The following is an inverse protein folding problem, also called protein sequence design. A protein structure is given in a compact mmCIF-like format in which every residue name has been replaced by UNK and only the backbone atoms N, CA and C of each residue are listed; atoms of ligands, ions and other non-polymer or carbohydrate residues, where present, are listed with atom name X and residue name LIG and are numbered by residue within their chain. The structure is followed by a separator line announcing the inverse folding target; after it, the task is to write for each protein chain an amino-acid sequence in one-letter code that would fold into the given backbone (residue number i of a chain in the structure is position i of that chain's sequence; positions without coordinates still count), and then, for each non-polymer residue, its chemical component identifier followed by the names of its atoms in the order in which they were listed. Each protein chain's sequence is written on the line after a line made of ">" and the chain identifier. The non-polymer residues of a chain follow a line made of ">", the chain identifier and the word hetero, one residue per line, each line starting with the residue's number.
data_IF_263885914968
#
_entry.id   IF_263885914968
#
_cell.length_a   1.000
_cell.length_b   1.000
_cell.length_c   1.000
_cell.angle_alpha   90.00
_cell.angle_beta   90.00
_cell.angle_gamma   90.00
#
_symmetry.space_group_name_H-M   'P 1'
#
loop_
_entity.id
_entity.type
_entity.pdbx_description
1 polymer ?
#
# COMPACT_ATOMS: atom_id res chain seq x y z
N UNK A 1 26.69 -60.05 -17.46
CA UNK A 1 25.87 -58.87 -17.00
C UNK A 1 26.66 -57.30 -17.25
N UNK A 2 27.99 -57.03 -17.92
CA UNK A 2 28.37 -55.65 -18.61
C UNK A 2 27.51 -55.46 -19.75
N UNK A 3 27.12 -56.18 -20.68
CA UNK A 3 26.61 -56.05 -21.78
C UNK A 3 25.21 -55.59 -21.52
N UNK A 4 24.27 -55.43 -20.58
CA UNK A 4 22.90 -55.39 -19.88
C UNK A 4 23.28 -53.77 -19.39
N UNK A 5 24.26 -53.32 -18.71
CA UNK A 5 24.48 -52.37 -18.38
C UNK A 5 25.04 -51.38 -19.18
N UNK A 6 25.64 -51.58 -20.25
CA UNK A 6 25.83 -50.82 -21.13
C UNK A 6 24.84 -50.58 -22.18
N UNK A 7 23.78 -51.43 -22.43
CA UNK A 7 22.99 -51.13 -23.25
C UNK A 7 21.80 -49.94 -22.79
N UNK A 8 21.72 -50.29 -21.25
CA UNK A 8 20.93 -49.48 -20.80
C UNK A 8 21.22 -48.54 -20.86
N UNK A 9 22.69 -48.12 -20.58
CA UNK A 9 22.67 -46.64 -20.48
C UNK A 9 22.77 -45.99 -21.68
N UNK A 10 23.36 -46.77 -22.82
CA UNK A 10 23.17 -45.66 -24.13
C UNK A 10 21.83 -45.88 -24.29
N UNK A 11 20.50 -46.77 -24.13
CA UNK A 11 19.28 -46.67 -24.12
C UNK A 11 18.92 -44.94 -23.34
N UNK A 12 18.89 -45.18 -22.25
CA UNK A 12 18.97 -43.67 -21.42
C UNK A 12 19.67 -42.19 -21.91
N UNK A 13 21.21 -42.25 -22.45
CA UNK A 13 22.19 -41.61 -23.44
C UNK A 13 21.02 -41.10 -24.48
N UNK A 14 20.78 -42.03 -25.21
CA UNK A 14 19.91 -41.79 -26.47
C UNK A 14 18.59 -40.96 -25.77
N UNK A 15 17.93 -41.52 -24.92
CA UNK A 15 16.69 -40.84 -24.49
C UNK A 15 16.40 -39.46 -23.92
N UNK A 16 17.90 -38.93 -23.09
CA UNK A 16 18.04 -37.58 -22.84
C UNK A 16 18.05 -36.39 -24.17
N UNK A 17 19.25 -37.10 -25.29
CA UNK A 17 19.61 -37.08 -26.37
C UNK A 17 18.48 -36.37 -27.20
N UNK A 18 17.42 -37.14 -27.08
CA UNK A 18 16.25 -36.63 -27.82
C UNK A 18 15.56 -35.85 -27.47
N UNK A 19 15.20 -35.39 -26.01
CA UNK A 19 14.56 -34.34 -25.24
C UNK A 19 14.69 -32.52 -26.23
N UNK A 20 15.95 -32.41 -27.15
CA UNK A 20 16.17 -31.17 -27.35
C UNK A 20 16.26 -30.76 -26.72
N UNK A 21 16.84 -30.23 -25.24
CA UNK A 21 16.80 -29.51 -24.16
C UNK A 21 16.87 -27.99 -24.69
N UNK A 22 16.71 -27.12 -24.43
CA UNK A 22 17.41 -25.55 -24.57
C UNK A 22 18.87 -25.25 -23.69
N UNK A 23 19.77 -24.58 -24.58
CA UNK A 23 21.20 -24.42 -23.73
C UNK A 23 20.81 -23.82 -22.67
N UNK A 24 22.06 -24.25 -21.85
CA UNK A 24 21.66 -23.72 -20.43
C UNK A 24 21.73 -22.01 -20.10
N UNK A 25 22.77 -21.73 -21.31
CA UNK A 25 23.21 -20.40 -21.80
C UNK A 25 22.45 -19.59 -22.11
N UNK A 26 20.88 -20.02 -22.75
CA UNK A 26 20.21 -19.17 -23.19
C UNK A 26 19.12 -19.27 -21.86
N UNK A 27 18.93 -19.95 -21.00
CA UNK A 27 17.68 -19.89 -20.05
C UNK A 27 18.64 -18.96 -19.12
N UNK A 28 19.45 -19.04 -18.60
CA UNK A 28 20.76 -18.07 -17.59
C UNK A 28 20.15 -16.74 -18.48
N UNK A 29 20.57 -16.37 -19.62
CA UNK A 29 20.34 -14.90 -20.17
C UNK A 29 18.13 -14.54 -19.60
N UNK A 30 17.67 -15.79 -19.74
CA UNK A 30 16.31 -15.45 -19.55
C UNK A 30 16.10 -15.52 -17.97
N UNK A 31 16.70 -15.49 -17.23
CA UNK A 31 16.53 -15.75 -15.95
C UNK A 31 17.38 -14.36 -15.26
N UNK A 32 18.20 -13.78 -16.00
CA UNK A 32 18.52 -12.64 -15.94
C UNK A 32 17.80 -11.49 -16.12
N UNK A 33 17.15 -11.14 -17.52
CA UNK A 33 16.39 -10.30 -18.06
C UNK A 33 15.16 -10.56 -17.11
N UNK A 34 14.58 -11.76 -16.71
CA UNK A 34 13.53 -11.50 -16.02
C UNK A 34 14.02 -10.89 -14.42
N UNK A 35 14.81 -11.08 -14.30
CA UNK A 35 15.39 -10.89 -12.68
C UNK A 35 15.50 -8.99 -12.83
N UNK A 36 15.87 -8.58 -13.85
CA UNK A 36 16.07 -6.91 -14.58
C UNK A 36 14.45 -6.54 -13.90
N UNK A 37 13.60 -7.27 -14.86
CA UNK A 37 12.13 -6.91 -15.04
C UNK A 37 11.94 -6.62 -13.78
N UNK A 38 12.03 -7.97 -12.67
CA UNK A 38 11.82 -7.89 -11.09
C UNK A 38 12.41 -6.75 -10.49
N UNK A 39 13.81 -6.61 -10.80
CA UNK A 39 13.96 -4.99 -10.27
C UNK A 39 13.26 -3.88 -10.83
N UNK A 40 12.98 -3.90 -11.96
CA UNK A 40 12.52 -2.06 -12.55
C UNK A 40 10.75 -2.05 -11.84
N UNK A 41 10.01 -3.50 -11.43
CA UNK A 41 9.02 -3.07 -10.62
C UNK A 41 8.76 -2.82 -9.90
N UNK A 42 10.03 -3.44 -8.68
CA UNK A 42 10.29 -3.35 -7.00
C UNK A 42 10.41 -1.91 -7.29
N UNK A 43 11.33 -1.31 -7.52
CA UNK A 43 11.50 0.02 -7.38
C UNK A 43 9.99 1.12 -8.20
N UNK A 44 9.26 0.35 -8.94
CA UNK A 44 7.77 1.06 -9.03
C UNK A 44 6.83 0.72 -7.89
N UNK A 45 6.88 0.25 -7.09
CA UNK A 45 6.65 -0.54 -6.36
C UNK A 45 6.43 0.49 -4.94
N UNK A 46 8.15 0.36 -4.55
CA UNK A 46 8.26 1.64 -3.48
C UNK A 46 8.29 2.50 -4.10
N UNK A 47 8.39 3.56 -5.27
CA UNK A 47 7.68 4.57 -5.37
C UNK A 47 6.09 5.38 -5.47
N UNK A 48 5.33 4.23 -5.64
CA UNK A 48 3.87 4.16 -5.64
C UNK A 48 3.57 4.37 -3.73
N UNK A 49 4.54 3.48 -2.97
CA UNK A 49 4.49 3.28 -1.33
C UNK A 49 4.98 4.44 -0.84
N UNK A 50 6.28 5.44 -1.55
CA UNK A 50 6.35 6.41 -1.33
C UNK A 50 5.52 7.61 -1.28
N UNK A 51 4.68 7.74 -2.18
CA UNK A 51 3.66 8.75 -2.66
C UNK A 51 2.56 8.38 -2.00
N UNK A 52 2.25 7.10 -1.39
CA UNK A 52 1.28 6.82 -1.04
C UNK A 52 1.59 7.34 0.56
N UNK A 53 2.60 7.77 1.13
CA UNK A 53 3.02 7.73 2.70
C UNK A 53 3.02 9.66 2.40
N UNK A 54 3.37 9.67 1.47
CA UNK A 54 2.69 11.34 1.53
C UNK A 54 1.98 11.92 1.55
N UNK A 55 0.86 10.85 0.74
CA UNK A 55 -0.64 11.46 0.76
C UNK A 55 -1.29 10.92 2.51
N UNK A 56 -0.94 9.92 2.92
CA UNK A 56 -1.33 9.77 4.03
C UNK A 56 -1.23 11.09 5.27
N UNK A 57 0.07 11.29 5.26
CA UNK A 57 0.85 12.26 5.87
C UNK A 57 0.05 13.54 5.96
N UNK A 58 -0.28 13.83 4.47
CA UNK A 58 -1.12 15.50 4.28
C UNK A 58 -2.75 14.92 4.67
N UNK A 59 -3.47 13.47 4.77
CA UNK A 59 -4.32 13.70 5.31
C UNK A 59 -4.34 13.79 6.59
N UNK A 60 -3.43 13.11 7.36
CA UNK A 60 -3.36 13.35 8.71
C UNK A 60 -3.69 14.98 9.19
N UNK A 61 -2.59 15.38 8.35
CA UNK A 61 -1.96 17.63 8.43
C UNK A 61 -3.87 17.45 8.69
N UNK A 62 -4.16 17.54 7.29
CA UNK A 62 -5.80 17.95 6.96
C UNK A 62 -6.73 17.57 8.11
N UNK A 63 -6.97 16.27 8.70
CA UNK A 63 -7.57 15.46 9.22
C UNK A 63 -7.26 16.52 10.90
N UNK A 64 -6.15 17.20 11.28
CA UNK A 64 -5.93 17.92 12.51
C UNK A 64 -6.50 18.97 12.27
N UNK A 65 -6.14 20.21 11.47
CA UNK A 65 -7.01 21.07 10.91
C UNK A 65 -8.06 21.33 11.17
N UNK A 66 -8.95 19.72 10.55
CA UNK A 66 -10.30 19.99 10.98
C UNK A 66 -10.86 19.73 12.28
N UNK A 67 -10.09 19.04 12.54
CA UNK A 67 -10.42 18.38 14.49
C UNK A 67 -10.02 19.58 15.08
N UNK A 68 -9.22 20.75 14.75
CA UNK A 68 -9.04 21.99 15.59
C UNK A 68 -10.55 22.73 15.37
N UNK A 69 -10.21 22.97 14.11
CA UNK A 69 -11.94 24.23 13.78
C UNK A 69 -13.10 23.89 14.14
N UNK A 70 -12.95 22.14 14.27
CA UNK A 70 -14.35 21.52 14.73
C UNK A 70 -14.43 22.09 16.50
N UNK A 71 -13.54 21.62 17.03
CA UNK A 71 -13.55 21.99 18.55
C UNK A 71 -13.88 23.55 18.37
N UNK A 72 -12.64 24.46 17.95
CA UNK A 72 -13.38 25.78 18.23
C UNK A 72 -14.71 26.56 18.10
N UNK A 73 -15.64 25.36 16.85
CA UNK A 73 -16.52 26.15 16.30
C UNK A 73 -17.72 25.55 17.38
N UNK A 74 -17.35 24.05 17.95
CA UNK A 74 -18.37 23.55 19.21
C UNK A 74 -17.84 24.89 20.25
N UNK A 75 -16.88 25.15 20.65
CA UNK A 75 -16.65 26.25 21.92
C UNK A 75 -17.50 27.29 21.35
N UNK A 76 -17.24 27.63 20.74
CA UNK A 76 -17.67 29.10 20.06
C UNK A 76 -19.00 29.34 20.49
N UNK A 77 -19.83 27.84 19.93
CA UNK A 77 -20.98 27.96 19.94
C UNK A 77 -21.43 27.51 21.13
N UNK A 78 -21.04 26.81 22.28
CA UNK A 78 -21.29 26.73 23.64
C UNK A 78 -21.08 28.23 23.97
N UNK A 79 -20.59 28.98 24.01
CA UNK A 79 -20.03 30.41 24.70
C UNK A 79 -21.10 31.41 23.99
N UNK A 80 -21.34 31.45 23.02
CA UNK A 80 -22.53 32.08 22.50
C UNK A 80 -23.81 31.10 23.27
N UNK A 81 -24.53 30.47 23.23
CA UNK A 81 -25.52 30.24 23.87
C UNK A 81 -25.78 30.24 25.42
N UNK A 82 -24.34 30.71 25.85
CA UNK A 82 -24.45 30.76 27.51
C UNK A 82 -24.51 32.63 27.27
N UNK A 83 -23.92 32.98 26.64
CA UNK A 83 -24.17 34.34 26.71
C UNK A 83 -25.64 34.88 26.35
N UNK A 84 -26.41 34.04 25.57
CA UNK A 84 -27.64 34.60 25.25
C UNK A 84 -28.61 33.72 26.29
N UNK A 85 -28.09 33.00 27.01
CA UNK A 85 -29.13 32.39 28.06
C UNK A 85 -28.89 33.61 29.19
N UNK A 86 -27.72 33.95 29.40
CA UNK A 86 -27.33 35.05 30.61
C UNK A 86 -28.34 36.28 30.18
N UNK A 87 -28.13 36.66 28.74
CA UNK A 87 -28.55 37.92 28.08
C UNK A 87 -30.38 37.80 28.57
N UNK A 88 -31.01 36.72 28.21
CA UNK A 88 -32.44 36.32 28.43
C UNK A 88 -32.75 36.15 30.15
N UNK A 89 -32.29 36.46 30.89
CA UNK A 89 -32.42 35.86 32.42
C UNK A 89 -32.56 36.62 32.72
N UNK A 90 -31.32 38.13 32.36
CA UNK A 90 -31.01 39.57 32.53
C UNK A 90 -32.48 40.18 32.32
N UNK A 91 -33.03 40.14 30.98
CA UNK A 91 -34.10 40.40 30.28
C UNK A 91 -35.30 40.58 31.25
N UNK A 92 -35.30 38.88 31.72
CA UNK A 92 -36.58 38.40 32.59
C UNK A 92 -36.69 39.15 33.64
N UNK A 93 -35.70 39.94 34.19
CA UNK A 93 -35.89 40.75 35.85
C UNK A 93 -36.85 42.19 35.55
N UNK A 94 -36.21 42.04 34.26
CA UNK A 94 -36.78 43.93 33.65
C UNK A 94 -38.63 43.60 34.02
N UNK A 95 -39.01 44.50 35.19
CA UNK A 95 -40.31 43.99 35.09
C UNK A 95 -41.11 44.88 34.02
N UNK A 96 -42.49 44.23 33.20
CA UNK A 96 -42.89 44.30 32.40
C UNK A 96 -43.51 45.68 32.95
N UNK A 97 -43.94 46.44 31.49
CA UNK A 97 -44.69 48.02 31.39
C UNK A 97 -45.92 47.59 32.21
N UNK A 98 -45.95 48.86 33.42
CA UNK A 98 -47.01 48.86 34.42
C UNK A 98 -48.03 49.79 33.30
N UNK A 99 -48.99 49.37 32.94
CA UNK A 99 -49.68 50.81 32.54
C UNK A 99 -49.97 52.08 33.23
N UNK A 100 -50.03 52.25 34.38
CA UNK A 100 -49.82 53.63 35.24
C UNK A 100 -49.15 54.73 35.03
N UNK A 101 -47.92 54.74 34.15
CA UNK A 101 -47.13 55.97 34.12
C UNK A 101 -47.24 56.50 33.02
N UNK A 102 -47.76 58.12 32.90
CA UNK A 102 -47.72 58.98 31.64
C UNK A 102 -46.40 59.08 31.62
N UNK A 103 -45.54 58.18 31.26
CA UNK A 103 -44.23 58.54 30.57
C UNK A 103 -43.58 57.66 29.85
N UNK A 104 -43.34 58.18 28.58
CA UNK A 104 -43.05 57.58 27.48
C UNK A 104 -41.67 56.20 27.68
N UNK A 105 -41.68 55.55 28.24
CA UNK A 105 -40.39 54.94 28.62
C UNK A 105 -40.89 53.35 29.55
N UNK A 106 -41.70 52.84 28.87
CA UNK A 106 -41.33 50.91 29.06
C UNK A 106 -40.72 50.17 28.30
N UNK A 107 -40.58 50.47 26.47
CA UNK A 107 -40.62 49.62 25.70
C UNK A 107 -38.87 49.66 25.15
N UNK A 108 -38.43 51.41 25.39
CA UNK A 108 -36.81 51.64 25.15
C UNK A 108 -35.96 51.39 26.11
N UNK A 109 -36.24 50.70 27.40
CA UNK A 109 -35.35 50.27 28.08
C UNK A 109 -35.01 48.65 27.81
N UNK A 110 -36.08 48.08 28.02
CA UNK A 110 -36.02 46.71 27.07
C UNK A 110 -35.09 46.35 26.30
N UNK A 111 -35.81 47.35 25.02
CA UNK A 111 -35.60 47.68 23.41
C UNK A 111 -33.77 47.92 23.59
N UNK A 112 -33.18 48.89 24.74
CA UNK A 112 -31.97 49.36 24.95
C UNK A 112 -30.73 48.19 25.53
N UNK A 113 -31.65 47.58 26.48
CA UNK A 113 -30.84 46.35 26.53
C UNK A 113 -30.95 45.54 25.66
N UNK A 114 -31.50 44.97 25.02
CA UNK A 114 -31.59 44.02 24.11
C UNK A 114 -31.12 44.41 22.93
N UNK A 115 -30.67 45.87 22.75
CA UNK A 115 -29.91 46.18 21.50
C UNK A 115 -28.52 46.37 21.57
N UNK A 116 -28.08 46.56 23.21
CA UNK A 116 -26.91 46.37 24.03
C UNK A 116 -26.47 44.72 24.06
N UNK A 117 -27.06 43.94 24.39
CA UNK A 117 -26.75 42.63 23.87
C UNK A 117 -26.29 41.57 22.46
N UNK A 118 -27.59 42.47 22.31
CA UNK A 118 -27.61 41.83 20.46
C UNK A 118 -26.31 42.09 19.60
N UNK A 119 -25.58 44.21 20.30
CA UNK A 119 -24.35 44.44 20.01
C UNK A 119 -23.15 43.40 20.24
N UNK A 120 -23.49 42.53 21.24
CA UNK A 120 -22.40 42.03 21.76
C UNK A 120 -21.93 40.52 21.44
N UNK A 121 -23.36 39.93 21.26
CA UNK A 121 -23.31 38.51 20.85
C UNK A 121 -23.65 37.97 19.22
N UNK A 122 -23.72 39.67 18.64
CA UNK A 122 -23.75 39.37 16.97
C UNK A 122 -22.13 39.35 16.53
N UNK A 123 -21.26 40.07 16.82
CA UNK A 123 -19.89 39.25 16.30
C UNK A 123 -19.16 38.42 16.71
N UNK A 124 -19.68 37.21 17.43
CA UNK A 124 -19.68 36.11 18.16
C UNK A 124 -20.39 35.62 17.08
N UNK A 125 -21.54 35.81 16.73
CA UNK A 125 -22.83 34.86 15.63
C UNK A 125 -21.71 34.96 14.38
N UNK A 126 -21.51 36.12 14.31
CA UNK A 126 -20.39 36.33 12.67
C UNK A 126 -19.28 35.51 12.51
N UNK A 127 -18.74 35.20 13.77
CA UNK A 127 -17.17 34.21 13.64
C UNK A 127 -17.76 33.02 14.09
N UNK A 128 -19.19 32.43 14.05
CA UNK A 128 -19.09 31.45 14.24
C UNK A 128 -20.01 30.97 12.86
N UNK A 129 -20.58 31.93 12.00
CA UNK A 129 -20.56 31.40 10.93
C UNK A 129 -19.50 31.09 9.92
N UNK A 130 -18.53 32.06 9.96
CA UNK A 130 -17.41 32.50 8.89
C UNK A 130 -16.13 31.23 9.41
N UNK A 131 -16.36 30.87 11.19
CA UNK A 131 -15.64 29.10 11.27
C UNK A 131 -16.66 28.12 10.73
N UNK A 132 -17.91 27.93 10.35
CA UNK A 132 -18.34 27.18 9.93
C UNK A 132 -18.32 26.98 8.42
N UNK A 133 -18.21 28.37 7.87
CA UNK A 133 -17.87 28.06 6.98
C UNK A 133 -16.00 27.33 6.20
N UNK A 134 -14.68 28.04 6.91
CA UNK A 134 -13.89 27.12 7.01
C UNK A 134 -13.87 25.72 7.30
N UNK A 135 -15.29 25.23 8.19
CA UNK A 135 -15.12 24.08 8.54
C UNK A 135 -15.40 23.25 7.26
N UNK A 136 -16.60 23.46 6.52
CA UNK A 136 -17.07 23.31 5.29
C UNK A 136 -15.79 23.13 4.35
N UNK A 137 -15.16 23.93 3.84
CA UNK A 137 -13.82 24.15 3.49
C UNK A 137 -12.98 22.63 3.85
N UNK A 138 -12.76 22.94 4.88
CA UNK A 138 -11.54 21.82 5.82
C UNK A 138 -12.15 20.64 5.35
N UNK A 139 -13.47 20.42 5.52
CA UNK A 139 -14.42 19.22 5.32
C UNK A 139 -14.11 18.55 4.02
N UNK A 140 -14.31 19.63 2.53
CA UNK A 140 -14.42 19.33 1.71
C UNK A 140 -12.94 18.35 1.05
N UNK A 141 -11.96 19.69 1.48
CA UNK A 141 -10.47 19.42 1.35
C UNK A 141 -9.76 17.54 2.08
N UNK A 142 -10.37 17.87 3.21
CA UNK A 142 -10.23 16.37 3.49
C UNK A 142 -10.62 15.19 2.63
N UNK A 143 -12.04 15.09 2.03
CA UNK A 143 -12.51 14.03 1.57
C UNK A 143 -11.77 14.08 0.10
N UNK A 144 -11.04 14.99 -0.52
CA UNK A 144 -10.77 15.39 -1.64
C UNK A 144 -9.42 14.50 -1.70
N UNK A 145 -8.88 14.76 -0.03
CA UNK A 145 -7.41 13.62 -0.54
C UNK A 145 -7.25 12.72 0.04
N UNK A 146 -8.62 12.11 1.52
CA UNK A 146 -9.47 11.02 1.16
C UNK A 146 -9.29 9.71 -0.34
N UNK A 147 -10.31 10.79 -1.23
CA UNK A 147 -9.82 10.02 -2.13
C UNK A 147 -9.18 9.89 -3.26
N UNK A 148 -7.65 11.03 -2.98
CA UNK A 148 -6.54 10.45 -3.76
C UNK A 148 -5.70 9.55 -3.25
N UNK A 149 -5.74 9.38 -1.67
CA UNK A 149 -5.25 8.34 -0.80
C UNK A 149 -5.85 7.00 -1.40
N UNK A 150 -7.06 6.70 -1.31
CA UNK A 150 -7.78 5.82 -1.84
C UNK A 150 -7.32 5.23 -3.16
N UNK A 151 -7.17 6.17 -3.98
CA UNK A 151 -6.75 5.61 -5.39
C UNK A 151 -5.21 5.51 -5.46
N UNK A 152 -4.73 5.85 -4.51
CA UNK A 152 -2.93 5.73 -4.40
C UNK A 152 -3.22 4.12 -4.13
N UNK A 153 -3.72 3.83 -3.00
CA UNK A 153 -3.69 2.44 -2.56
C UNK A 153 -4.09 1.54 -3.17
N UNK A 154 -5.39 2.02 -3.83
CA UNK A 154 -5.11 0.45 -5.29
C UNK A 154 -4.42 0.46 -6.30
N UNK A 155 -3.28 1.83 -6.49
CA UNK A 155 -2.46 1.51 -7.67
C UNK A 155 -1.22 1.18 -6.69
N UNK A 156 -0.90 1.15 -5.51
CA UNK A 156 0.08 0.26 -4.85
C UNK A 156 -0.61 -1.28 -4.73
N UNK A 157 -1.80 -1.30 -4.99
CA UNK A 157 -2.27 -2.94 -4.54
C UNK A 157 -2.10 -3.76 -5.65
N UNK A 158 -2.31 -2.93 -7.07
CA UNK A 158 -2.26 -3.40 -8.18
C UNK A 158 -1.05 -3.93 -8.58
N UNK A 159 0.25 -3.03 -8.05
CA UNK A 159 1.71 -3.37 -8.25
C UNK A 159 2.15 -4.02 -7.56
N UNK A 160 1.70 -4.28 -6.52
CA UNK A 160 2.38 -5.87 -5.45
C UNK A 160 1.52 -7.16 -6.09
N UNK A 161 0.43 -7.19 -6.64
CA UNK A 161 -0.24 -7.79 -7.45
C UNK A 161 0.37 -8.63 -9.11
N UNK A 162 0.88 -7.21 -9.91
CA UNK A 162 1.70 -7.21 -10.63
C UNK A 162 3.37 -7.62 -10.39
N UNK A 163 3.91 -7.61 -9.41
CA UNK A 163 5.11 -8.38 -8.66
C UNK A 163 5.00 -9.29 -8.48
N UNK A 164 4.09 -9.94 -7.42
CA UNK A 164 3.42 -11.14 -7.28
C UNK A 164 4.09 -12.73 -8.52
N UNK A 165 2.79 -11.48 -10.13
CA UNK A 165 3.01 -12.37 -11.44
C UNK A 165 4.58 -12.21 -11.19
N UNK A 166 5.45 -11.35 -11.47
CA UNK A 166 6.77 -11.54 -11.55
C UNK A 166 7.45 -12.47 -11.01
N UNK A 167 7.54 -12.39 -9.49
CA UNK A 167 8.55 -13.05 -8.80
C UNK A 167 8.32 -14.23 -8.98
N UNK A 168 6.38 -14.96 -9.28
CA UNK A 168 6.63 -16.47 -9.79
C UNK A 168 7.28 -16.62 -11.38
N UNK A 169 6.91 -15.77 -11.84
CA UNK A 169 7.76 -15.69 -13.38
C UNK A 169 9.51 -16.17 -13.46
N UNK A 170 10.31 -15.34 -12.25
CA UNK A 170 11.59 -15.65 -11.72
C UNK A 170 11.57 -16.86 -11.31
N UNK A 171 10.68 -17.19 -10.79
CA UNK A 171 11.36 -18.92 -9.92
C UNK A 171 10.68 -19.70 -10.53
N UNK A 172 9.89 -19.36 -11.49
CA UNK A 172 10.02 -20.34 -12.84
C UNK A 172 11.00 -20.80 -14.11
N UNK A 173 11.62 -19.38 -14.16
CA UNK A 173 12.65 -19.80 -14.97
C UNK A 173 13.82 -19.77 -14.78
N UNK A 174 13.89 -19.74 -13.03
CA UNK A 174 15.42 -20.15 -12.63
C UNK A 174 15.19 -22.11 -12.67
N UNK A 175 13.93 -22.37 -11.77
CA UNK A 175 13.38 -23.86 -11.88
C UNK A 175 13.76 -24.85 -13.12
N UNK A 176 13.15 -24.18 -14.25
CA UNK A 176 13.24 -24.37 -15.50
C UNK A 176 15.08 -24.91 -16.05
N UNK A 177 15.84 -23.52 -15.70
CA UNK A 177 17.03 -23.56 -16.07
C UNK A 177 17.79 -24.69 -14.70
N UNK A 178 17.61 -24.54 -13.73
CA UNK A 178 18.47 -26.20 -12.69
C UNK A 178 17.85 -27.20 -13.24
N UNK A 179 16.79 -27.47 -13.75
CA UNK A 179 16.26 -28.86 -14.55
C UNK A 179 17.12 -29.21 -15.57
N UNK A 180 17.44 -27.96 -16.64
CA UNK A 180 18.15 -28.63 -17.55
C UNK A 180 19.90 -28.80 -17.21
N UNK A 181 20.41 -27.63 -16.73
CA UNK A 181 21.98 -27.73 -16.26
C UNK A 181 21.69 -29.09 -15.21
N UNK A 182 20.80 -30.01 -14.75
CA UNK A 182 20.87 -31.16 -14.17
C UNK A 182 21.04 -32.21 -15.42
N UNK A 183 20.11 -32.18 -15.96
CA UNK A 183 20.09 -32.98 -17.34
C UNK A 183 20.95 -33.44 -17.91
N UNK A 184 21.95 -31.98 -18.10
CA UNK A 184 23.25 -31.92 -19.55
C UNK A 184 24.35 -32.59 -18.22
N UNK A 185 24.19 -32.34 -16.66
CA UNK A 185 25.37 -33.43 -16.16
C UNK A 185 24.92 -34.54 -15.81
N UNK A 186 23.98 -35.24 -16.00
CA UNK A 186 23.79 -36.37 -16.33
C UNK A 186 23.89 -37.05 -17.38
N UNK A 187 23.90 -36.25 -18.37
CA UNK A 187 23.96 -37.06 -19.97
C UNK A 187 25.89 -36.71 -19.92
N UNK A 188 26.75 -35.90 -19.68
CA UNK A 188 28.12 -35.57 -19.62
C UNK A 188 28.34 -37.02 -18.66
N UNK A 189 27.80 -37.47 -17.58
CA UNK A 189 28.02 -38.14 -16.78
C UNK A 189 28.03 -39.84 -17.15
N UNK A 190 26.99 -40.00 -17.96
CA UNK A 190 26.51 -41.00 -18.73
C UNK A 190 27.69 -41.55 -19.69
N UNK A 191 27.42 -40.55 -20.44
CA UNK A 191 28.69 -40.25 -21.60
C UNK A 191 30.01 -40.86 -20.95
N UNK A 192 30.82 -40.04 -19.92
CA UNK A 192 31.75 -40.28 -19.74
C UNK A 192 32.18 -41.48 -18.85
N UNK A 193 30.97 -42.37 -18.40
CA UNK A 193 30.65 -43.88 -17.76
C UNK A 193 31.01 -44.50 -18.83
N UNK A 194 30.16 -44.06 -20.30
CA UNK A 194 29.76 -44.91 -21.20
C UNK A 194 31.72 -45.28 -22.08
N UNK A 195 32.50 -43.79 -22.15
CA UNK A 195 33.40 -44.30 -22.58
C UNK A 195 34.68 -45.25 -21.59
N UNK A 196 34.10 -45.53 -20.34
CA UNK A 196 35.08 -46.13 -19.69
C UNK A 196 34.99 -47.69 -20.02
N UNK A 197 33.90 -47.70 -20.68
CA UNK A 197 33.64 -49.41 -21.19
C UNK A 197 34.53 -49.82 -22.77
N UNK A 198 34.92 -48.46 -23.55
CA UNK A 198 34.79 -48.57 -24.78
C UNK A 198 36.50 -48.75 -24.81
N UNK A 199 37.13 -48.63 -23.66
CA UNK A 199 38.72 -48.51 -23.46
C UNK A 199 38.86 -50.14 -23.17
N UNK A 200 40.03 -50.78 -23.93
CA UNK A 200 40.56 -52.30 -23.66
C UNK A 200 40.93 -52.72 -22.11
N UNK A 201 40.63 -51.15 -21.04
CA UNK A 201 41.18 -51.78 -19.78
C UNK A 201 40.16 -51.95 -18.72
N UNK A 202 38.52 -51.64 -19.07
CA UNK A 202 37.83 -52.11 -18.19
C UNK A 202 37.63 -53.38 -17.18
N UNK A 203 38.25 -54.50 -18.49
CA UNK A 203 38.53 -55.59 -17.04
C UNK A 203 39.85 -55.62 -16.62
N UNK A 204 40.49 -55.04 -16.73
CA UNK A 204 41.93 -54.87 -16.09
C UNK A 204 41.52 -54.04 -14.67
N UNK A 205 40.54 -53.03 -14.72
CA UNK A 205 40.03 -52.32 -13.50
C UNK A 205 39.03 -52.93 -12.70
N UNK A 206 38.31 -53.76 -13.01
CA UNK A 206 37.46 -54.65 -12.12
C UNK A 206 38.31 -55.73 -11.40
N UNK A 207 39.13 -56.55 -12.35
CA UNK A 207 40.00 -57.16 -10.97
C UNK A 207 40.92 -57.14 -9.99
N UNK A 208 41.12 -55.25 -10.28
CA UNK A 208 41.77 -54.39 -9.42
C UNK A 208 41.14 -53.96 -8.12
N UNK A 209 39.65 -54.53 -8.05
CA UNK A 209 38.62 -53.84 -7.18
C UNK A 209 38.40 -54.92 -6.46
N UNK A 210 38.15 -56.19 -7.31
CA UNK A 210 37.43 -57.43 -7.28
C UNK A 210 38.96 -58.75 -6.49
N UNK A 211 39.51 -58.34 -6.08
CA UNK A 211 41.49 -58.52 -5.31
C UNK A 211 40.75 -59.49 -3.86
N UNK A 212 40.15 -60.07 -3.55
CA UNK A 212 40.19 -60.66 -2.24
C UNK A 212 38.83 -61.47 -2.06
N UNK A 213 37.85 -62.26 -2.76
CA UNK A 213 37.58 -63.19 -2.02
C UNK A 213 38.72 -64.65 -1.67
#
# INVERSE_FOLDING_TARGET
>A
MAFEVKGKLDEVTASISVLKLPLVTALQKEVDDRRNERNKHNMIVENKKEELGKCQNERASRANEHGIIATELTKLGADIAADEKAANEELAKIPPPTRKFIFPMPNTLQDLYRERFEANIQPQRQRHEHLGAKKRTASDMLQSVEQVCTTRQEEVEQAENEMRVIEEGVKKAYMRKEFVAMMERHLEDHKAFLLRFEGDDWEKQFDKRGGKM
#
